data_IF_603593526243
#
_entry.id   IF_603593526243
#
_cell.length_a   1.000
_cell.length_b   1.000
_cell.length_c   1.000
_cell.angle_alpha   90.00
_cell.angle_beta   90.00
_cell.angle_gamma   90.00
#
_symmetry.space_group_name_H-M   'P 1'
#
loop_
_entity.id
_entity.type
_entity.pdbx_description
1 polymer ?
#
# COMPACT_ATOMS: atom_id res chain seq x y z
N UNK A 1 38.42 -21.57 20.04
CA UNK A 1 37.69 -20.68 18.59
C UNK A 1 36.56 -20.46 18.98
N UNK A 2 36.37 -19.33 18.93
CA UNK A 2 34.61 -18.74 18.64
C UNK A 2 34.15 -18.08 17.30
N UNK A 3 33.03 -19.07 17.59
CA UNK A 3 32.39 -18.68 16.74
C UNK A 3 31.25 -17.44 16.36
N UNK A 4 31.37 -16.19 15.07
CA UNK A 4 31.18 -15.09 15.35
C UNK A 4 29.75 -15.71 14.71
N UNK A 5 28.63 -14.96 15.16
CA UNK A 5 27.38 -15.06 14.20
C UNK A 5 26.95 -13.59 13.79
N UNK A 6 26.74 -13.88 12.59
CA UNK A 6 26.66 -12.67 11.32
C UNK A 6 25.10 -12.47 11.86
N UNK A 7 24.89 -11.28 11.86
CA UNK A 7 22.79 -10.86 11.95
C UNK A 7 22.28 -11.18 10.22
N UNK A 8 21.97 -12.03 9.63
CA UNK A 8 21.32 -12.68 8.41
C UNK A 8 20.38 -10.80 8.29
N UNK A 9 19.98 -10.70 7.08
CA UNK A 9 19.23 -9.76 6.72
C UNK A 9 17.79 -10.26 6.47
N UNK A 10 17.16 -9.24 6.83
CA UNK A 10 15.65 -9.04 5.93
C UNK A 10 15.34 -10.44 5.12
N UNK A 11 13.71 -11.05 5.20
CA UNK A 11 13.33 -11.70 4.71
C UNK A 11 12.02 -10.77 4.27
N UNK A 12 11.27 -11.07 2.85
CA UNK A 12 10.72 -9.94 2.30
C UNK A 12 9.23 -10.74 2.82
N UNK A 13 8.37 -10.01 3.55
CA UNK A 13 6.75 -10.30 3.83
C UNK A 13 6.01 -11.51 2.86
N UNK A 14 5.41 -12.10 3.20
CA UNK A 14 4.89 -13.08 2.57
C UNK A 14 3.70 -12.22 1.76
N UNK A 15 2.67 -12.58 0.37
CA UNK A 15 1.35 -12.13 -0.06
C UNK A 15 0.28 -12.81 0.70
N UNK A 16 -0.41 -11.35 0.79
CA UNK A 16 -1.84 -12.22 1.34
C UNK A 16 -2.53 -13.49 0.46
N UNK A 17 -2.86 -14.32 1.47
CA UNK A 17 -3.23 -15.60 1.61
C UNK A 17 -4.95 -15.39 2.02
N UNK A 18 -6.16 -15.60 1.37
CA UNK A 18 -7.64 -15.32 1.52
C UNK A 18 -7.91 -15.53 2.96
N UNK A 19 -8.49 -14.74 3.70
CA UNK A 19 -9.71 -14.45 4.62
C UNK A 19 -10.76 -15.89 4.93
N UNK A 20 -10.70 -16.59 6.24
CA UNK A 20 -11.50 -17.67 6.24
C UNK A 20 -12.63 -17.39 6.97
N UNK A 21 -13.70 -17.32 6.18
CA UNK A 21 -15.22 -16.51 6.67
C UNK A 21 -15.43 -17.18 8.02
N UNK A 22 -16.05 -16.06 9.03
CA UNK A 22 -16.38 -16.21 9.91
C UNK A 22 -17.83 -17.13 9.92
N UNK A 23 -18.07 -18.40 10.53
CA UNK A 23 -19.54 -19.38 10.16
C UNK A 23 -19.90 -18.75 11.99
N UNK A 24 -20.73 -18.27 11.69
CA UNK A 24 -21.45 -18.01 13.05
C UNK A 24 -22.41 -19.16 13.69
N UNK A 25 -21.70 -19.84 14.41
CA UNK A 25 -22.71 -21.32 15.39
C UNK A 25 -23.23 -20.55 16.30
N UNK A 26 -24.45 -20.29 16.46
CA UNK A 26 -25.25 -20.23 17.04
C UNK A 26 -25.94 -21.86 18.09
N UNK A 27 -25.36 -21.12 18.86
CA UNK A 27 -25.83 -22.75 20.21
C UNK A 27 -26.92 -22.69 20.63
N UNK A 28 -28.42 -23.22 20.83
CA UNK A 28 -29.41 -23.88 21.34
C UNK A 28 -29.34 -24.82 21.16
N UNK A 29 -29.55 -25.71 21.96
CA UNK A 29 -30.08 -27.63 21.99
C UNK A 29 -30.13 -27.00 23.98
N UNK A 30 -32.06 -27.32 24.10
CA UNK A 30 -32.75 -28.79 24.85
C UNK A 30 -33.82 -28.07 25.46
N UNK A 31 -34.90 -28.85 25.01
CA UNK A 31 -35.98 -28.90 26.16
C UNK A 31 -36.81 -29.22 25.32
N UNK A 32 -37.31 -30.26 24.17
CA UNK A 32 -38.21 -31.44 24.97
C UNK A 32 -39.78 -31.90 24.85
N UNK A 33 -39.85 -32.56 23.56
CA UNK A 33 -41.10 -33.68 23.82
C UNK A 33 -42.76 -32.68 23.29
N UNK A 34 -43.15 -32.80 22.25
CA UNK A 34 -44.31 -33.64 21.83
C UNK A 34 -45.44 -32.84 20.83
N UNK A 35 -45.42 -33.14 19.94
CA UNK A 35 -46.75 -33.36 18.92
C UNK A 35 -47.34 -31.74 18.76
N UNK A 36 -47.11 -30.97 17.65
CA UNK A 36 -47.56 -30.95 16.40
C UNK A 36 -47.22 -29.66 15.67
N UNK A 37 -47.84 -30.30 14.18
CA UNK A 37 -46.64 -29.69 13.08
C UNK A 37 -46.50 -28.30 13.10
N UNK A 38 -45.44 -28.17 12.60
CA UNK A 38 -44.69 -26.68 12.38
C UNK A 38 -45.85 -25.89 11.59
N UNK A 39 -46.80 -25.09 12.20
CA UNK A 39 -47.67 -24.04 11.62
C UNK A 39 -46.70 -23.16 11.06
N UNK A 40 -46.50 -23.66 9.69
CA UNK A 40 -45.36 -22.46 8.82
C UNK A 40 -45.99 -21.25 9.15
N UNK A 41 -45.47 -20.04 9.71
CA UNK A 41 -45.93 -19.17 9.94
C UNK A 41 -45.83 -18.21 8.51
N UNK A 42 -47.49 -18.12 8.38
CA UNK A 42 -47.62 -17.43 7.00
C UNK A 42 -47.30 -16.13 7.33
N UNK A 43 -46.35 -15.48 6.17
CA UNK A 43 -45.62 -14.43 5.73
C UNK A 43 -47.33 -13.60 5.32
N UNK A 44 -47.21 -12.39 5.97
CA UNK A 44 -48.43 -11.55 5.64
C UNK A 44 -48.38 -11.61 4.26
N UNK A 45 -49.69 -11.76 3.78
CA UNK A 45 -50.12 -11.73 2.07
C UNK A 45 -50.04 -10.13 2.19
N UNK A 46 -48.95 -9.77 1.01
CA UNK A 46 -48.73 -8.57 0.90
C UNK A 46 -49.95 -7.81 -0.22
N UNK A 47 -50.32 -7.35 -0.02
CA UNK A 47 -51.61 -6.62 -0.42
C UNK A 47 -50.93 -6.04 -1.97
N UNK A 48 -51.55 -6.50 -3.10
CA UNK A 48 -51.23 -6.01 -5.03
C UNK A 48 -50.29 -4.69 -4.08
N UNK A 49 -49.79 -4.15 -3.91
CA UNK A 49 -48.79 -2.77 -4.30
C UNK A 49 -49.01 -2.38 -5.85
N UNK A 50 -49.48 -1.51 -6.27
CA UNK A 50 -49.38 -0.48 -7.16
C UNK A 50 -47.52 -0.09 -7.37
N UNK A 51 -47.33 -1.09 -8.76
CA UNK A 51 -45.77 -0.45 -9.33
C UNK A 51 -45.55 0.68 -8.61
N UNK A 52 -44.78 1.12 -8.11
CA UNK A 52 -44.24 2.39 -7.89
C UNK A 52 -42.98 2.85 -8.99
N UNK A 53 -43.30 3.84 -10.05
CA UNK A 53 -42.38 3.63 -11.13
C UNK A 53 -40.96 3.35 -10.83
N UNK A 54 -40.23 2.70 -12.20
CA UNK A 54 -39.10 2.94 -12.12
C UNK A 54 -38.26 4.06 -11.45
N UNK A 55 -36.98 3.46 -10.40
CA UNK A 55 -36.07 4.29 -9.58
C UNK A 55 -35.12 4.81 -10.29
N UNK A 56 -35.26 4.30 -11.96
CA UNK A 56 -33.89 4.88 -12.79
C UNK A 56 -34.43 6.57 -13.25
N UNK A 57 -33.45 6.92 -12.87
CA UNK A 57 -33.03 8.60 -12.54
C UNK A 57 -32.28 8.88 -14.01
N UNK A 58 -32.66 9.30 -15.44
CA UNK A 58 -31.43 9.62 -16.30
C UNK A 58 -30.08 9.99 -16.09
N UNK A 59 -28.85 9.89 -16.33
CA UNK A 59 -27.46 10.65 -15.76
C UNK A 59 -27.99 12.09 -15.90
N UNK A 60 -28.67 12.71 -17.09
CA UNK A 60 -28.73 14.56 -17.30
C UNK A 60 -29.37 15.05 -16.14
N UNK A 61 -30.15 14.64 -15.20
CA UNK A 61 -30.82 15.41 -14.63
C UNK A 61 -30.12 15.82 -13.21
N UNK A 62 -30.66 16.93 -13.08
CA UNK A 62 -29.88 18.29 -12.28
C UNK A 62 -30.32 17.65 -10.87
N UNK A 63 -28.94 17.35 -9.84
CA UNK A 63 -29.24 17.08 -8.63
C UNK A 63 -30.14 16.70 -7.88
N UNK A 64 -30.56 15.25 -7.68
CA UNK A 64 -31.81 14.52 -7.16
C UNK A 64 -31.44 14.91 -5.73
N UNK A 65 -29.91 15.68 -4.81
CA UNK A 65 -29.91 15.89 -3.73
C UNK A 65 -30.59 17.03 -3.27
N UNK A 66 -31.79 16.56 -2.20
CA UNK A 66 -32.34 17.57 -1.66
C UNK A 66 -31.41 19.25 -1.09
N UNK A 67 -32.07 20.59 -1.15
CA UNK A 67 -31.14 21.23 -0.55
C UNK A 67 -31.01 21.08 0.94
N UNK A 68 -30.10 21.64 1.64
CA UNK A 68 -30.18 21.35 3.33
C UNK A 68 -31.20 21.66 3.78
N UNK A 69 -31.44 22.85 3.18
CA UNK A 69 -32.85 23.80 3.76
C UNK A 69 -33.89 22.89 3.60
N UNK A 70 -34.13 22.02 3.16
CA UNK A 70 -35.67 21.52 2.54
C UNK A 70 -35.86 19.96 2.90
N UNK A 71 -34.77 19.51 3.64
CA UNK A 71 -34.86 18.23 4.47
C UNK A 71 -35.34 18.47 5.85
N UNK A 72 -36.53 18.64 5.92
CA UNK A 72 -37.65 18.68 7.20
C UNK A 72 -37.64 17.18 7.51
N UNK A 73 -36.63 16.51 8.51
CA UNK A 73 -37.15 15.46 9.01
C UNK A 73 -38.18 15.60 10.26
N UNK A 74 -39.13 14.46 10.18
CA UNK A 74 -40.60 13.89 11.16
C UNK A 74 -39.66 13.86 12.58
N UNK A 75 -40.64 14.25 13.47
CA UNK A 75 -40.09 13.39 15.02
C UNK A 75 -40.06 12.36 14.97
N UNK A 76 -40.87 11.17 14.17
CA UNK A 76 -40.82 9.80 14.09
C UNK A 76 -39.51 9.10 12.73
N UNK A 77 -39.07 10.26 12.19
CA UNK A 77 -38.14 9.73 10.90
C UNK A 77 -37.24 9.02 11.41
N UNK A 78 -36.93 7.57 11.00
CA UNK A 78 -35.61 6.69 11.41
C UNK A 78 -34.35 7.14 11.19
N UNK A 79 -34.41 8.65 10.29
CA UNK A 79 -33.17 9.21 9.84
C UNK A 79 -32.69 10.32 10.86
N UNK A 80 -33.86 10.56 11.74
CA UNK A 80 -33.16 11.61 12.51
C UNK A 80 -32.51 10.85 14.12
N UNK A 81 -33.04 9.40 14.01
CA UNK A 81 -32.65 8.84 14.96
C UNK A 81 -31.27 7.91 15.12
N UNK A 82 -30.63 7.98 13.78
CA UNK A 82 -29.48 7.99 13.40
C UNK A 82 -28.46 8.12 14.04
N UNK A 83 -27.47 8.40 14.65
CA UNK A 83 -25.90 9.11 14.97
C UNK A 83 -25.37 9.48 13.69
N UNK A 84 -25.84 10.52 12.96
CA UNK A 84 -25.31 11.16 11.98
C UNK A 84 -24.11 12.12 12.33
N UNK A 85 -23.11 11.28 11.52
CA UNK A 85 -21.46 12.28 12.03
C UNK A 85 -21.92 13.83 11.90
N UNK A 86 -22.12 15.15 12.77
CA UNK A 86 -21.64 16.27 12.11
C UNK A 86 -21.21 16.32 11.12
N UNK A 87 -21.76 18.38 10.54
CA UNK A 87 -20.60 17.94 9.75
C UNK A 87 -19.32 18.39 9.92
N UNK A 88 -19.63 19.24 11.06
CA UNK A 88 -18.14 19.66 11.98
C UNK A 88 -17.02 18.02 12.41
N UNK A 89 -17.89 16.96 12.23
CA UNK A 89 -16.80 15.59 12.36
C UNK A 89 -16.75 15.46 10.99
N UNK A 90 -17.11 15.83 9.71
CA UNK A 90 -16.81 15.39 8.71
C UNK A 90 -15.63 16.37 8.49
N UNK A 91 -16.14 17.60 8.68
CA UNK A 91 -14.45 18.60 8.21
C UNK A 91 -13.64 18.06 9.20
N UNK A 92 -13.49 17.96 9.88
CA UNK A 92 -12.22 17.70 10.83
C UNK A 92 -11.79 16.43 9.99
N UNK A 93 -12.48 15.08 10.35
CA UNK A 93 -11.79 14.12 9.10
C UNK A 93 -11.18 14.39 8.13
N UNK A 94 -12.12 15.29 7.33
CA UNK A 94 -11.15 15.89 6.10
C UNK A 94 -10.01 16.69 6.36
N UNK A 95 -9.83 17.70 7.02
CA UNK A 95 -8.38 18.14 7.65
C UNK A 95 -7.43 17.41 8.58
N UNK A 96 -7.67 16.38 8.80
CA UNK A 96 -6.76 15.32 9.95
C UNK A 96 -6.21 14.64 8.54
N UNK A 97 -7.38 13.93 7.65
CA UNK A 97 -6.35 13.21 6.45
C UNK A 97 -5.28 13.82 5.45
N UNK A 98 -6.01 14.87 5.06
CA UNK A 98 -4.85 15.64 4.18
C UNK A 98 -3.81 16.14 5.14
N UNK A 99 -3.99 16.71 6.72
CA UNK A 99 -2.90 16.80 7.46
C UNK A 99 -1.78 15.56 7.24
N UNK A 100 -2.41 14.41 7.34
CA UNK A 100 -1.60 13.29 7.83
C UNK A 100 -0.71 12.98 6.39
N UNK A 101 -1.66 13.20 4.86
CA UNK A 101 -1.11 13.00 3.88
C UNK A 101 0.14 13.64 3.14
N UNK A 102 -0.07 14.64 3.85
CA UNK A 102 0.74 15.87 4.11
C UNK A 102 2.40 15.67 4.38
N UNK A 103 2.25 15.17 5.73
CA UNK A 103 3.28 14.52 6.77
C UNK A 103 3.66 13.37 6.28
N UNK A 104 3.12 12.59 5.36
CA UNK A 104 3.22 11.56 4.93
C UNK A 104 4.40 11.91 3.56
N UNK A 105 3.78 13.09 2.89
CA UNK A 105 4.44 13.49 1.68
C UNK A 105 5.79 14.01 2.03
N UNK A 106 6.21 14.94 3.35
CA UNK A 106 7.16 15.36 4.04
C UNK A 106 8.43 14.32 4.39
N UNK A 107 8.01 13.39 4.78
CA UNK A 107 8.76 12.08 5.00
C UNK A 107 9.57 11.28 4.47
N UNK A 108 8.75 11.14 2.84
CA UNK A 108 8.85 10.48 1.46
C UNK A 108 10.04 11.50 1.04
N UNK A 109 9.97 13.04 0.74
CA UNK A 109 10.53 13.58 0.82
C UNK A 109 11.87 13.84 1.21
N UNK A 110 12.11 13.66 2.40
CA UNK A 110 12.95 13.90 3.48
C UNK A 110 13.69 12.51 3.16
N UNK A 111 13.28 11.20 2.97
CA UNK A 111 14.10 10.12 2.57
C UNK A 111 14.40 10.22 1.34
N UNK A 112 14.06 10.51 0.17
CA UNK A 112 14.45 10.53 -1.24
C UNK A 112 15.66 11.52 -0.93
N UNK A 113 15.92 12.27 -0.86
CA UNK A 113 16.68 13.99 -0.41
C UNK A 113 18.07 12.76 0.45
N UNK A 114 17.72 12.16 1.16
CA UNK A 114 18.59 11.43 2.19
C UNK A 114 19.46 10.48 1.03
N UNK A 115 18.90 9.68 0.09
CA UNK A 115 19.15 8.37 -0.53
C UNK A 115 19.91 8.94 -1.25
N UNK A 116 19.05 10.42 -2.49
CA UNK A 116 20.08 10.76 -3.28
C UNK A 116 21.53 11.79 -2.59
N UNK A 117 21.58 11.89 -1.83
CA UNK A 117 22.91 12.52 -1.38
C UNK A 117 23.68 11.38 -0.81
N UNK A 118 23.03 10.39 -0.66
CA UNK A 118 24.13 8.92 -0.18
C UNK A 118 24.68 8.71 -1.76
N UNK A 119 23.51 8.69 -2.75
CA UNK A 119 23.82 7.81 -4.37
C UNK A 119 24.91 9.12 -4.23
N UNK A 120 25.11 10.01 -4.59
CA UNK A 120 26.15 11.33 -4.95
C UNK A 120 27.29 10.72 -4.62
N UNK A 121 27.28 11.15 -2.98
CA UNK A 121 28.78 10.40 -2.28
C UNK A 121 29.26 8.78 -3.00
N UNK A 122 28.39 7.82 -3.01
CA UNK A 122 29.22 6.50 -3.99
C UNK A 122 29.28 6.61 -5.38
N UNK A 123 28.45 7.65 -5.63
CA UNK A 123 29.14 8.19 -7.13
C UNK A 123 30.69 8.77 -7.33
N UNK A 124 30.87 9.28 -6.36
CA UNK A 124 32.28 10.04 -6.26
C UNK A 124 33.76 9.48 -5.75
N UNK A 125 33.04 8.50 -4.96
CA UNK A 125 34.17 7.77 -4.10
C UNK A 125 34.13 6.64 -5.88
N UNK A 126 33.17 6.47 -6.33
CA UNK A 126 33.38 5.31 -7.46
C UNK A 126 33.74 5.93 -9.07
N UNK A 127 33.68 7.45 -9.34
CA UNK A 127 34.60 8.48 -9.92
C UNK A 127 36.07 8.21 -9.72
N UNK A 128 36.46 8.09 -8.09
CA UNK A 128 37.66 8.20 -7.67
C UNK A 128 38.42 6.88 -8.04
N UNK A 129 37.98 5.62 -7.97
CA UNK A 129 38.16 4.35 -7.86
C UNK A 129 38.60 4.13 -8.88
N UNK A 130 37.51 4.07 -10.51
CA UNK A 130 36.96 4.07 -11.62
C UNK A 130 39.01 5.16 -11.84
N UNK A 131 39.18 6.20 -11.75
CA UNK A 131 40.10 7.13 -12.21
C UNK A 131 41.67 6.39 -11.60
N UNK A 132 41.49 5.92 -10.34
CA UNK A 132 42.80 4.85 -9.98
C UNK A 132 43.10 3.55 -11.02
N UNK A 133 41.88 2.90 -10.87
CA UNK A 133 41.81 1.71 -11.92
C UNK A 133 42.32 1.81 -13.23
N UNK A 134 41.98 3.42 -13.89
CA UNK A 134 42.34 3.34 -15.22
C UNK A 134 44.21 4.01 -14.95
N UNK A 135 44.28 3.96 -13.76
CA UNK A 135 45.78 4.69 -14.04
C UNK A 135 46.77 3.10 -13.99
N UNK A 136 46.04 2.58 -12.93
CA UNK A 136 46.96 1.37 -12.88
C UNK A 136 46.95 0.25 -14.15
N UNK A 137 45.92 0.44 -14.77
CA UNK A 137 45.82 -0.28 -15.96
C UNK A 137 46.86 -0.01 -16.71
N UNK A 138 46.66 1.53 -16.66
CA UNK A 138 48.16 2.06 -18.13
C UNK A 138 49.29 2.21 -17.31
N UNK A 139 49.70 1.88 -16.22
CA UNK A 139 51.15 1.68 -15.64
C UNK A 139 51.82 0.38 -15.66
N UNK A 140 50.90 -0.63 -15.93
CA UNK A 140 50.60 -2.26 -16.08
C UNK A 140 50.61 -2.18 -17.59
N UNK A 141 50.32 -1.65 -18.09
CA UNK A 141 50.31 -1.50 -19.98
C UNK A 141 51.46 -1.30 -20.50
N UNK A 142 51.57 -0.17 -20.01
CA UNK A 142 53.00 0.56 -20.08
C UNK A 142 54.20 -0.08 -19.96
N UNK A 143 54.67 -0.47 -18.70
CA UNK A 143 55.27 -1.52 -17.88
C UNK A 143 55.24 -2.94 -18.69
N UNK A 144 54.22 -3.71 -19.13
CA UNK A 144 54.59 -4.93 -19.72
C UNK A 144 54.96 -4.74 -21.20
N UNK A 145 54.48 -3.48 -21.91
CA UNK A 145 54.98 -3.43 -23.20
C UNK A 145 56.69 -2.68 -23.71
N UNK A 146 57.15 -1.95 -22.41
CA UNK A 146 58.61 -1.60 -22.12
C UNK A 146 59.32 -2.75 -21.63
N UNK A 147 58.49 -4.14 -20.79
CA UNK A 147 59.06 -5.10 -20.73
C UNK A 147 59.35 -6.21 -21.98
N UNK A 148 58.50 -6.34 -22.89
CA UNK A 148 58.34 -6.95 -23.91
C UNK A 148 59.67 -6.39 -24.97
N UNK A 149 59.70 -5.07 -24.88
CA UNK A 149 60.41 -4.11 -25.52
C UNK A 149 62.01 -4.71 -25.60
N UNK A 150 62.36 -4.30 -24.42
CA UNK A 150 63.43 -4.73 -23.48
C UNK A 150 64.43 -5.89 -23.43
N UNK A 151 63.30 -6.98 -23.45
CA UNK A 151 63.62 -8.61 -23.13
C UNK A 151 64.40 -8.93 -24.63
N UNK A 152 63.90 -8.19 -25.52
CA UNK A 152 64.19 -8.75 -26.85
C UNK A 152 65.38 -7.86 -27.61
N UNK A 153 65.68 -6.95 -27.07
CA UNK A 153 66.73 -5.64 -27.14
C UNK A 153 67.97 -6.88 -26.73
N UNK A 154 67.92 -7.34 -26.05
CA UNK A 154 69.23 -7.76 -25.05
C UNK A 154 69.69 -9.54 -25.61
N UNK A 155 68.87 -10.08 -26.43
CA UNK A 155 69.02 -11.26 -27.02
C UNK A 155 69.93 -11.36 -28.21
N UNK A 156 69.79 -9.68 -28.95
CA UNK A 156 70.66 -9.81 -30.73
C UNK A 156 72.04 -9.65 -30.51
N UNK A 157 72.90 -10.07 -29.57
CA UNK A 157 74.05 -9.16 -29.73
C UNK A 157 75.18 -9.94 -28.98
N UNK A 158 74.91 -11.57 -29.93
CA UNK A 158 76.05 -12.11 -30.02
C UNK A 158 76.33 -13.02 -31.11
N UNK A 159 76.84 -12.48 -31.69
CA UNK A 159 77.60 -13.08 -33.20
C UNK A 159 78.81 -12.24 -33.64
#
# INVERSE_FOLDING_TARGET
MSASTVPNIAEPPPHPHPRPQQESSSSSSAASLHEEAPQKLRRPKMTSRKSSGTIIIPRETAKVELNRSDEVFDEDDARAMSPRRSEQDLEKMGQDARAQLNEHAKILQKSLLEIFNRIEAVKEEHDKLDNNNKFLQKYIGDLMSTSKITATGASGRKK
#
